data_IF_143670040821
#
_entry.id   IF_143670040821
#
_cell.length_a   1.000
_cell.length_b   1.000
_cell.length_c   1.000
_cell.angle_alpha   90.00
_cell.angle_beta   90.00
_cell.angle_gamma   90.00
#
_symmetry.space_group_name_H-M   'P 1'
#
loop_
_entity.id
_entity.type
_entity.pdbx_description
1 polymer ?
#
# COMPACT_ATOMS: atom_id res chain seq x y z
N UNK A 1 -11.04 1.08 -21.14
CA UNK A 1 -9.87 1.29 -20.25
C UNK A 1 -9.83 1.08 -18.63
N UNK A 2 -8.61 0.16 -18.57
CA UNK A 2 -9.41 -0.27 -16.63
C UNK A 2 -8.34 1.05 -16.14
N UNK A 3 -9.11 0.97 -15.16
CA UNK A 3 -8.64 2.24 -13.95
C UNK A 3 -8.21 1.09 -12.52
N UNK A 4 -7.23 1.84 -12.23
CA UNK A 4 -6.58 0.99 -11.43
C UNK A 4 -7.28 2.09 -10.04
N UNK A 5 -7.60 0.95 -9.24
CA UNK A 5 -8.31 2.13 -7.78
C UNK A 5 -7.79 1.64 -6.48
N UNK A 6 -8.04 2.45 -5.10
CA UNK A 6 -7.85 1.71 -4.01
C UNK A 6 -7.69 0.45 -3.70
N UNK A 7 -8.99 -0.85 -4.59
CA UNK A 7 -8.84 -2.26 -3.94
C UNK A 7 -7.80 -2.52 -4.34
N UNK A 8 -7.81 -2.26 -5.78
CA UNK A 8 -6.33 -3.07 -6.53
C UNK A 8 -5.02 -2.71 -5.94
N UNK A 9 -4.75 -1.18 -5.61
CA UNK A 9 -4.10 -1.36 -4.42
C UNK A 9 -3.76 -1.96 -3.19
N UNK A 10 -4.98 -1.93 -2.73
CA UNK A 10 -4.57 -3.05 -1.03
C UNK A 10 -4.73 -4.56 -2.03
N UNK A 11 -5.01 -4.95 -3.03
CA UNK A 11 -4.93 -6.36 -3.60
C UNK A 11 -3.49 -6.56 -4.14
N UNK A 12 -2.38 -5.27 -4.63
CA UNK A 12 -1.22 -5.60 -5.19
C UNK A 12 -0.36 -5.68 -4.07
N UNK A 13 -0.18 -4.73 -2.98
CA UNK A 13 0.51 -4.84 -2.21
C UNK A 13 0.52 -5.81 -1.22
N UNK A 14 -0.69 -6.48 -1.00
CA UNK A 14 -1.18 -7.65 -0.33
C UNK A 14 -0.51 -8.86 -0.77
N UNK A 15 -0.65 -8.79 -1.93
CA UNK A 15 0.15 -9.82 -2.95
C UNK A 15 1.85 -9.56 -2.75
N UNK A 16 2.36 -8.75 -2.53
CA UNK A 16 3.75 -8.40 -2.65
C UNK A 16 4.03 -8.66 -1.17
N UNK A 17 3.47 -8.57 -0.61
CA UNK A 17 3.77 -8.98 0.54
C UNK A 17 3.73 -10.13 1.10
N UNK A 18 2.36 -11.41 0.43
CA UNK A 18 2.65 -12.69 0.50
C UNK A 18 3.51 -13.44 0.10
N UNK A 19 3.92 -12.90 -0.79
CA UNK A 19 5.13 -13.27 -1.96
C UNK A 19 6.51 -13.14 -1.37
N UNK A 20 6.48 -11.52 -0.32
CA UNK A 20 7.83 -11.82 0.41
C UNK A 20 8.58 -10.80 -0.48
N UNK A 21 8.15 -9.85 -1.38
CA UNK A 21 9.17 -8.87 -1.95
C UNK A 21 9.49 -8.15 -0.95
N UNK A 22 10.92 -7.31 -1.72
CA UNK A 22 11.35 -6.87 -0.61
C UNK A 22 10.93 -5.49 -0.49
N UNK A 23 11.15 -4.71 0.95
CA UNK A 23 10.53 -3.40 0.99
C UNK A 23 10.98 -2.40 0.43
N UNK A 24 12.41 -1.88 -0.58
CA UNK A 24 12.75 -1.20 -1.32
C UNK A 24 11.57 -1.72 -2.25
N UNK A 25 11.16 -2.62 -3.30
CA UNK A 25 10.11 -3.00 -3.95
C UNK A 25 8.34 -2.34 -3.81
N UNK A 26 8.59 -2.96 -2.60
CA UNK A 26 6.63 -2.38 -2.01
C UNK A 26 6.78 -0.87 -1.91
N UNK A 27 7.88 -0.40 -1.36
CA UNK A 27 8.07 0.96 -1.21
C UNK A 27 8.05 2.21 -2.35
N UNK A 28 8.67 1.31 -3.79
CA UNK A 28 8.75 1.68 -4.72
C UNK A 28 7.56 1.64 -5.62
N UNK A 29 6.95 0.86 -5.52
CA UNK A 29 5.58 0.20 -6.42
C UNK A 29 4.71 1.33 -5.29
N UNK A 30 4.77 1.59 -4.42
CA UNK A 30 3.26 2.79 -3.56
C UNK A 30 3.89 4.12 -3.88
N UNK A 31 5.26 4.13 -4.27
CA UNK A 31 5.32 5.69 -5.13
C UNK A 31 4.72 5.92 -6.25
N UNK A 32 4.81 4.87 -7.42
CA UNK A 32 4.62 4.71 -8.59
C UNK A 32 2.32 5.19 -8.49
N UNK A 33 2.34 3.97 -7.84
CA UNK A 33 0.44 4.26 -7.46
C UNK A 33 0.23 6.22 -7.14
N UNK A 34 1.10 6.28 -6.06
CA UNK A 34 0.48 7.80 -5.56
C UNK A 34 0.61 8.64 -6.68
N UNK A 35 1.44 8.42 -7.35
CA UNK A 35 1.89 9.25 -8.56
C UNK A 35 0.60 9.05 -9.94
N UNK A 36 0.02 8.08 -9.99
CA UNK A 36 -1.20 7.59 -10.70
C UNK A 36 -1.94 8.13 -10.53
N UNK A 37 -3.01 8.39 -11.29
CA UNK A 37 -4.25 9.16 -11.42
C UNK A 37 -5.43 8.65 -10.80
N UNK A 38 -5.12 7.73 -9.58
CA UNK A 38 -6.02 7.32 -8.52
C UNK A 38 -6.42 8.51 -7.80
N UNK A 39 -8.29 8.56 -7.48
CA UNK A 39 -8.88 9.56 -6.32
C UNK A 39 -8.52 8.66 -5.17
N UNK A 40 -7.72 9.45 -4.69
CA UNK A 40 -7.07 8.65 -3.25
C UNK A 40 -7.85 9.54 -2.28
N UNK A 41 -8.19 8.40 -0.99
CA UNK A 41 -9.07 9.30 -0.08
C UNK A 41 -7.53 9.27 0.94
N UNK A 42 -7.93 9.89 1.82
CA UNK A 42 -7.18 10.60 3.02
C UNK A 42 -6.73 9.27 3.45
N UNK A 43 -6.90 8.60 4.26
CA UNK A 43 -6.67 7.17 4.68
C UNK A 43 -5.35 7.00 4.08
N UNK A 44 -6.00 5.92 2.53
CA UNK A 44 -5.22 5.56 1.60
C UNK A 44 -3.87 6.08 1.22
N UNK A 45 -3.91 7.95 1.19
CA UNK A 45 -3.14 8.11 1.02
C UNK A 45 -1.72 8.36 1.74
N UNK A 46 -2.29 8.40 3.14
CA UNK A 46 -0.89 8.41 4.22
C UNK A 46 -0.57 7.02 4.54
N UNK A 47 -1.47 5.88 4.06
CA UNK A 47 -0.96 4.73 3.97
C UNK A 47 0.30 4.35 3.10
N UNK A 48 -0.37 4.88 2.16
CA UNK A 48 0.51 5.18 1.03
C UNK A 48 1.92 5.36 1.04
N UNK A 49 1.92 6.69 1.88
CA UNK A 49 3.16 7.43 2.17
C UNK A 49 3.88 7.01 2.85
N UNK A 50 3.30 6.20 4.14
CA UNK A 50 3.88 5.29 4.57
C UNK A 50 4.95 4.39 4.39
N UNK A 51 4.21 3.71 3.06
CA UNK A 51 5.04 2.62 2.83
C UNK A 51 5.99 3.23 2.09
N UNK A 52 5.82 4.39 1.45
CA UNK A 52 6.83 4.87 0.53
C UNK A 52 7.99 5.30 1.65
N UNK A 53 7.83 5.41 2.80
CA UNK A 53 8.97 5.64 3.99
C UNK A 53 9.74 4.63 4.35
N UNK A 54 9.09 2.92 4.35
CA UNK A 54 9.69 1.71 5.43
C UNK A 54 10.83 1.45 5.13
N UNK A 55 11.62 2.23 3.62
CA UNK A 55 13.00 1.76 3.80
C UNK A 55 13.76 2.91 4.81
N UNK A 56 13.25 3.90 4.98
CA UNK A 56 13.63 4.81 6.49
C UNK A 56 13.75 4.34 7.23
N UNK A 57 14.90 4.90 8.31
CA UNK A 57 15.25 4.32 9.50
C UNK A 57 13.98 5.18 10.36
N UNK A 58 13.68 4.34 11.27
CA UNK A 58 12.41 5.02 12.15
C UNK A 58 10.95 4.86 11.29
N UNK A 59 10.35 4.69 10.35
CA UNK A 59 9.70 4.20 9.35
C UNK A 59 9.07 2.65 9.07
N UNK A 60 10.35 1.81 9.62
CA UNK A 60 9.91 0.30 9.18
C UNK A 60 8.79 -0.08 9.74
N UNK A 61 8.32 -0.82 8.92
CA UNK A 61 6.84 -1.28 9.17
C UNK A 61 6.81 -3.07 8.89
N UNK A 62 6.96 -4.05 9.40
CA UNK A 62 6.82 -5.32 9.62
C UNK A 62 5.94 -5.89 8.17
N UNK A 63 5.79 -7.14 7.58
CA UNK A 63 4.77 -7.76 6.89
C UNK A 63 3.34 -7.94 7.38
N UNK A 64 3.55 -8.20 8.81
CA UNK A 64 2.36 -8.52 9.83
C UNK A 64 1.62 -6.85 10.21
N UNK A 65 2.74 -6.05 9.99
CA UNK A 65 1.89 -4.64 10.12
C UNK A 65 1.51 -3.91 9.00
N UNK A 66 1.64 -4.68 7.86
CA UNK A 66 1.39 -3.77 6.39
C UNK A 66 0.39 -4.43 5.85
N UNK A 67 0.08 -5.87 6.78
CA UNK A 67 -1.02 -6.85 5.79
C UNK A 67 -2.12 -6.15 7.33
N UNK A 68 -2.10 -6.24 8.03
CA UNK A 68 -3.35 -5.56 9.20
C UNK A 68 -3.54 -4.49 8.43
N UNK A 69 -2.80 -3.36 8.98
CA UNK A 69 -3.36 -2.27 7.59
C UNK A 69 -4.21 -2.23 6.65
N UNK A 70 -3.92 -3.05 5.40
CA UNK A 70 -4.18 -3.33 4.25
C UNK A 70 -5.76 -4.02 4.61
N UNK A 71 -5.92 -5.23 5.75
CA UNK A 71 -7.06 -5.60 6.07
C UNK A 71 -8.29 -4.50 6.70
N UNK A 72 -7.56 -3.80 7.41
CA UNK A 72 -8.35 -2.73 8.18
C UNK A 72 -9.04 -1.93 6.83
N UNK A 73 -8.42 -1.60 6.27
CA UNK A 73 -8.87 -0.20 4.73
C UNK A 73 -9.72 -0.92 4.20
N UNK A 74 -9.48 -2.21 3.88
CA UNK A 74 -10.34 -3.19 2.94
C UNK A 74 -11.61 -3.31 3.91
N UNK A 75 -11.69 -3.73 5.00
CA UNK A 75 -12.71 -4.09 5.55
C UNK A 75 -13.45 -2.68 5.85
N UNK A 76 -12.73 -1.36 6.33
CA UNK A 76 -13.66 -0.24 6.38
C UNK A 76 -14.13 0.06 4.98
N UNK A 77 -13.67 0.25 3.98
CA UNK A 77 -13.90 0.67 2.62
C UNK A 77 -14.54 -0.46 1.41
N UNK A 78 -14.05 -1.40 1.70
CA UNK A 78 -14.39 -2.91 0.28
C UNK A 78 -14.71 -4.27 1.31
N UNK A 79 -15.32 -4.28 2.09
CA UNK A 79 -16.26 -4.88 2.83
C UNK A 79 -16.73 -6.44 1.72
#
# INVERSE_FOLDING_TARGET
MIRYSEQDFINEIKSMVITNASKQDISYRALELMNSSIDWREEFRDFALDLISIIEPGFYMTNDEILENLNLLGKKYYP
#
